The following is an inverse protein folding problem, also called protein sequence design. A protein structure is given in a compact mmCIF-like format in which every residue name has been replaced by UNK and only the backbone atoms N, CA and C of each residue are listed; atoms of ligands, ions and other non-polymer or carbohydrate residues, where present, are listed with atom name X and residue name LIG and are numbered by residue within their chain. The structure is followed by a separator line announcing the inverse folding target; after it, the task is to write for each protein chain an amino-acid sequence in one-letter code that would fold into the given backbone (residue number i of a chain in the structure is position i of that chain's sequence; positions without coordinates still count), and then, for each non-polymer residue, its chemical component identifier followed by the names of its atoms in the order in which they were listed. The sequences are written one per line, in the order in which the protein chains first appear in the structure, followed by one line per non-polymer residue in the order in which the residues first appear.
data_IF_599094730019
#
_entry.id   IF_599094730019
#
_cell.length_a   1.000
_cell.length_b   1.000
_cell.length_c   1.000
_cell.angle_alpha   90.00
_cell.angle_beta   90.00
_cell.angle_gamma   90.00
#
_symmetry.space_group_name_H-M   'P 1'
#
loop_
_entity.id
_entity.type
_entity.pdbx_description
1 polymer ?
#
# COMPACT_ATOMS: atom_id res chain seq x y z
N UNK A 1 -22.04 51.14 -1.66
CA UNK A 1 -22.34 50.37 -0.15
C UNK A 1 -21.17 49.33 -0.11
N UNK A 2 -20.45 49.38 0.28
CA UNK A 2 -19.58 48.30 0.51
C UNK A 2 -19.86 46.98 1.37
N UNK A 3 -19.40 46.01 0.96
CA UNK A 3 -19.64 44.62 1.37
C UNK A 3 -18.35 43.80 2.04
N UNK A 4 -18.77 43.84 2.93
CA UNK A 4 -17.45 42.96 3.82
C UNK A 4 -17.73 41.64 4.15
N UNK A 5 -16.36 41.27 3.55
CA UNK A 5 -16.05 39.98 3.20
C UNK A 5 -15.13 39.42 4.29
N UNK A 6 -15.09 38.63 5.21
CA UNK A 6 -13.93 37.75 5.99
C UNK A 6 -13.91 36.37 5.89
N UNK A 7 -12.52 36.57 5.58
CA UNK A 7 -11.74 35.15 5.15
C UNK A 7 -11.74 34.52 6.80
N UNK A 8 -12.43 33.45 7.12
CA UNK A 8 -11.81 32.93 8.33
C UNK A 8 -10.56 32.03 8.54
N UNK A 9 -10.03 32.01 9.68
CA UNK A 9 -8.38 31.61 9.80
C UNK A 9 -8.61 29.94 9.44
N UNK A 10 -7.59 30.09 8.63
CA UNK A 10 -7.11 28.41 7.72
C UNK A 10 -6.15 27.56 8.66
N UNK A 11 -5.93 26.56 9.31
CA UNK A 11 -4.99 25.98 9.86
C UNK A 11 -4.89 24.33 8.90
N UNK A 12 -3.90 24.38 8.21
CA UNK A 12 -3.58 23.18 7.16
C UNK A 12 -2.46 22.01 8.11
N UNK A 13 -2.59 21.17 8.73
CA UNK A 13 -1.54 19.95 9.02
C UNK A 13 -0.64 19.54 7.89
N UNK A 14 0.55 19.84 8.39
CA UNK A 14 1.65 19.67 7.65
C UNK A 14 2.41 18.63 8.36
N UNK A 15 3.38 17.58 7.62
CA UNK A 15 4.80 16.94 8.52
C UNK A 15 5.42 17.68 8.30
N UNK A 16 6.15 17.51 9.16
CA UNK A 16 7.82 18.42 9.69
C UNK A 16 8.65 17.34 9.62
N UNK A 17 9.61 17.30 8.68
CA UNK A 17 10.22 16.72 8.36
C UNK A 17 11.68 16.11 9.48
N UNK A 18 11.84 17.53 9.51
CA UNK A 18 12.97 17.89 10.22
C UNK A 18 12.81 17.94 12.11
N UNK A 19 11.85 17.87 12.41
CA UNK A 19 11.04 17.51 14.04
C UNK A 19 10.19 16.06 13.87
N UNK A 20 10.27 15.36 12.98
CA UNK A 20 9.67 13.98 12.79
C UNK A 20 8.02 13.94 13.61
N UNK A 21 7.17 15.25 13.24
CA UNK A 21 5.96 15.48 14.13
C UNK A 21 5.34 15.93 13.28
N UNK A 22 3.68 16.17 12.96
CA UNK A 22 2.89 17.16 12.86
C UNK A 22 2.70 18.11 13.09
N UNK A 23 2.92 19.09 12.40
CA UNK A 23 2.95 20.58 12.36
C UNK A 23 2.18 21.60 11.71
N UNK A 24 1.52 22.31 12.37
CA UNK A 24 0.19 23.56 11.69
C UNK A 24 0.49 24.77 11.17
N UNK A 25 0.63 25.11 9.70
CA UNK A 25 0.63 26.57 9.10
C UNK A 25 -0.77 26.83 9.25
N UNK A 26 -0.58 28.72 9.86
CA UNK A 26 -1.67 29.19 10.18
C UNK A 26 -2.24 30.10 9.45
N UNK A 27 -3.19 30.66 8.43
CA UNK A 27 -3.49 31.45 7.65
C UNK A 27 -4.34 32.54 8.18
N UNK A 28 -3.74 33.57 8.98
CA UNK A 28 -4.39 34.92 9.73
C UNK A 28 -5.93 34.83 8.84
N UNK A 29 -7.00 35.30 9.95
CA UNK A 29 -8.45 35.63 9.59
C UNK A 29 -7.63 36.95 9.01
N UNK A 30 -8.60 37.58 7.44
CA UNK A 30 -8.53 38.72 6.71
C UNK A 30 -10.01 39.22 6.45
N UNK A 31 -10.29 40.18 6.40
CA UNK A 31 -11.29 41.35 6.20
C UNK A 31 -10.44 41.70 4.94
N UNK A 32 -11.72 41.76 3.96
CA UNK A 32 -11.75 42.29 2.97
C UNK A 32 -13.18 42.91 2.34
N UNK A 33 -12.58 44.21 1.96
CA UNK A 33 -13.87 45.20 2.07
C UNK A 33 -13.95 45.48 0.14
N UNK A 34 -15.07 44.93 -0.35
CA UNK A 34 -14.80 44.94 -1.64
C UNK A 34 -15.41 45.95 -1.83
N UNK A 35 -15.59 46.93 -2.63
CA UNK A 35 -15.95 48.48 -3.26
C UNK A 35 -16.75 47.60 -4.46
N UNK A 36 -17.76 47.90 -4.56
CA UNK A 36 -18.96 47.61 -5.72
C UNK A 36 -18.80 48.86 -6.20
N UNK A 37 -17.81 48.74 -7.47
CA UNK A 37 -18.02 50.19 -8.14
C UNK A 37 -16.23 49.95 -9.09
N UNK A 38 -16.27 50.40 -10.44
CA UNK A 38 -15.51 50.68 -11.28
C UNK A 38 -14.12 48.97 -11.57
N UNK A 39 -14.18 49.02 -12.92
CA UNK A 39 -13.23 48.09 -13.45
C UNK A 39 -11.77 48.99 -13.50
N UNK A 40 -10.81 48.44 -12.79
CA UNK A 40 -9.37 49.32 -12.42
C UNK A 40 -8.68 47.99 -12.41
N UNK A 41 -7.69 48.04 -13.85
CA UNK A 41 -6.67 46.73 -14.19
C UNK A 41 -5.75 47.69 -13.41
N UNK A 42 -5.06 47.33 -12.19
CA UNK A 42 -3.83 47.41 -11.74
C UNK A 42 -3.03 46.61 -10.67
N UNK A 43 -2.55 45.63 -11.03
CA UNK A 43 -2.03 44.61 -10.34
C UNK A 43 -0.13 45.07 -10.37
N UNK A 44 -0.46 45.45 -9.23
CA UNK A 44 1.13 46.28 -8.86
C UNK A 44 1.51 44.85 -8.09
N UNK A 45 2.27 44.49 -7.91
CA UNK A 45 2.86 43.64 -6.73
C UNK A 45 3.50 44.44 -5.69
N UNK A 46 3.87 44.29 -4.74
CA UNK A 46 4.48 44.72 -3.78
C UNK A 46 6.61 44.15 -3.84
N UNK A 47 7.04 45.14 -3.61
CA UNK A 47 8.15 44.90 -3.58
C UNK A 47 9.23 43.89 -3.14
N UNK A 48 10.12 43.16 -3.48
CA UNK A 48 10.39 41.74 -2.74
C UNK A 48 11.35 42.46 -0.93
N UNK A 49 10.71 42.35 -0.15
CA UNK A 49 11.47 42.27 1.29
C UNK A 49 12.54 42.04 1.48
N UNK A 50 13.69 42.55 0.95
CA UNK A 50 15.18 42.23 1.25
C UNK A 50 15.67 41.79 2.52
N UNK A 51 15.83 40.04 3.00
CA UNK A 51 16.07 39.36 4.55
C UNK A 51 17.29 40.40 4.66
N UNK A 52 18.11 40.64 5.03
CA UNK A 52 19.25 41.63 5.84
C UNK A 52 19.57 40.03 6.37
N UNK A 53 20.48 39.55 6.23
CA UNK A 53 21.38 38.53 7.03
C UNK A 53 22.32 39.39 7.70
N UNK A 54 22.13 39.30 9.03
CA UNK A 54 23.15 40.04 9.64
C UNK A 54 24.44 38.76 9.39
N UNK A 55 25.58 39.34 9.03
CA UNK A 55 26.90 39.09 9.01
C UNK A 55 27.87 39.50 10.07
N UNK A 56 27.51 37.96 10.77
CA UNK A 56 28.68 38.39 12.08
C UNK A 56 30.31 38.86 11.71
N UNK A 57 30.78 39.51 11.96
CA UNK A 57 32.28 39.98 11.89
C UNK A 57 33.02 39.72 12.54
N UNK A 58 34.13 39.22 12.14
CA UNK A 58 35.19 38.98 12.83
C UNK A 58 35.71 38.91 14.09
N UNK A 59 36.72 37.97 15.17
CA UNK A 59 38.14 38.28 15.73
C UNK A 59 38.91 37.64 15.49
N UNK A 60 40.03 38.74 14.46
CA UNK A 60 41.45 38.21 14.14
C UNK A 60 42.18 38.31 15.92
N UNK A 61 42.46 37.34 16.38
CA UNK A 61 43.67 37.49 17.80
C UNK A 61 45.09 36.50 17.34
N UNK A 62 46.14 37.52 16.53
CA UNK A 62 47.55 36.86 16.84
C UNK A 62 47.66 36.81 18.06
N UNK A 63 48.51 35.12 18.21
CA UNK A 63 48.56 34.78 19.53
C UNK A 63 49.46 33.34 18.77
N UNK A 64 50.89 33.63 18.90
CA UNK A 64 51.88 32.86 19.42
C UNK A 64 51.92 31.44 19.08
N UNK A 65 52.45 31.05 18.24
CA UNK A 65 52.62 29.04 18.20
C UNK A 65 53.32 28.34 19.62
N UNK A 66 52.48 27.47 20.49
CA UNK A 66 53.05 26.77 20.94
C UNK A 66 53.62 25.42 20.37
N UNK A 67 54.76 24.87 19.89
CA UNK A 67 55.41 23.79 19.69
C UNK A 67 54.56 22.72 20.29
N UNK A 68 53.96 22.36 19.74
CA UNK A 68 53.00 20.61 20.21
C UNK A 68 53.65 19.79 19.61
N UNK A 69 54.56 19.05 20.67
CA UNK A 69 55.30 17.67 20.27
C UNK A 69 54.06 16.91 20.12
N UNK A 70 53.89 16.15 19.30
CA UNK A 70 52.68 14.85 18.98
C UNK A 70 53.11 13.40 19.73
N UNK A 71 52.67 13.27 21.11
CA UNK A 71 52.92 11.73 21.20
C UNK A 71 52.01 11.23 20.26
N UNK A 72 52.98 10.04 19.57
CA UNK A 72 52.52 9.02 18.80
C UNK A 72 50.85 8.55 19.19
N UNK A 73 50.22 8.60 17.91
CA UNK A 73 48.92 8.06 18.49
C UNK A 73 48.90 6.66 18.43
N UNK A 74 48.90 6.19 19.45
CA UNK A 74 48.55 4.45 20.03
C UNK A 74 47.55 4.71 19.21
N UNK A 75 47.17 3.52 18.65
CA UNK A 75 45.93 3.18 18.25
C UNK A 75 45.68 2.00 19.18
N UNK A 76 44.85 2.71 19.98
CA UNK A 76 43.90 1.55 21.15
C UNK A 76 43.43 0.97 20.23
N UNK A 77 43.54 -0.79 19.86
CA UNK A 77 42.87 -1.41 19.67
C UNK A 77 41.65 -1.49 20.65
N UNK A 78 40.52 -0.64 20.25
CA UNK A 78 39.79 -0.98 21.04
C UNK A 78 38.72 -2.16 20.73
N UNK A 79 38.64 -2.93 21.69
CA UNK A 79 38.11 -4.15 22.15
C UNK A 79 36.49 -3.81 21.53
N UNK A 80 36.18 -3.96 20.16
CA UNK A 80 34.55 -4.30 20.18
C UNK A 80 33.78 -5.06 20.50
N UNK A 81 33.99 -5.30 21.43
CA UNK A 81 33.03 -7.04 22.23
C UNK A 81 32.29 -6.12 22.32
N UNK A 82 32.17 -5.47 22.95
CA UNK A 82 31.11 -4.50 23.92
C UNK A 82 30.25 -3.67 22.85
N UNK A 83 30.78 -3.43 22.01
CA UNK A 83 29.47 -3.12 20.74
C UNK A 83 28.76 -3.81 20.02
N UNK A 84 29.44 -4.92 20.04
CA UNK A 84 29.34 -6.15 19.69
C UNK A 84 28.02 -6.44 20.24
N UNK A 85 28.39 -6.57 22.03
CA UNK A 85 27.28 -6.93 22.86
C UNK A 85 25.82 -6.20 23.13
N UNK A 86 26.32 -5.04 22.81
CA UNK A 86 24.98 -4.51 22.75
C UNK A 86 24.07 -3.96 21.38
N UNK A 87 24.86 -4.13 20.60
CA UNK A 87 23.98 -4.93 19.24
C UNK A 87 23.49 -5.94 19.09
N UNK A 88 23.99 -6.96 19.84
CA UNK A 88 23.25 -8.04 20.09
C UNK A 88 22.13 -8.17 21.04
N UNK A 89 22.20 -7.45 22.20
CA UNK A 89 21.16 -7.27 22.94
C UNK A 89 19.80 -6.41 22.38
N UNK A 90 20.42 -5.53 21.47
CA UNK A 90 19.25 -5.07 20.96
C UNK A 90 18.53 -5.47 19.85
N UNK A 91 19.18 -6.56 18.93
CA UNK A 91 18.47 -7.57 18.42
C UNK A 91 17.51 -8.57 18.84
N UNK A 92 18.34 -9.14 20.38
CA UNK A 92 17.43 -9.73 21.30
C UNK A 92 16.24 -9.20 21.38
N UNK A 93 16.12 -8.12 22.09
CA UNK A 93 15.44 -7.36 22.22
C UNK A 93 13.91 -7.34 21.54
N UNK A 94 14.50 -7.15 19.69
CA UNK A 94 13.45 -6.84 19.00
C UNK A 94 12.82 -8.29 18.77
N UNK A 95 13.44 -9.37 19.09
CA UNK A 95 13.07 -10.18 18.08
C UNK A 95 12.00 -11.09 19.60
N UNK A 96 12.34 -10.84 20.86
CA UNK A 96 11.28 -11.03 21.86
C UNK A 96 10.07 -9.86 21.86
N UNK A 97 10.36 -8.58 22.28
CA UNK A 97 9.21 -8.06 21.45
C UNK A 97 8.07 -8.35 20.19
N UNK A 98 9.08 -9.05 18.89
CA UNK A 98 7.85 -9.85 17.97
C UNK A 98 7.19 -10.72 18.44
N UNK A 99 8.11 -11.56 19.17
CA UNK A 99 7.77 -12.99 19.58
C UNK A 99 6.52 -12.62 20.78
N UNK A 100 6.43 -11.63 21.38
CA UNK A 100 5.30 -11.54 22.48
C UNK A 100 4.35 -10.59 21.91
N UNK A 101 4.30 -9.91 20.96
CA UNK A 101 3.07 -9.56 19.96
C UNK A 101 2.20 -10.54 19.62
N UNK A 102 3.07 -11.74 18.84
CA UNK A 102 2.38 -12.38 17.97
C UNK A 102 2.31 -13.63 19.33
N UNK A 103 2.83 -13.98 20.07
CA UNK A 103 2.02 -14.49 21.65
C UNK A 103 0.73 -14.14 21.75
N UNK A 104 0.49 -12.68 22.48
CA UNK A 104 -0.38 -12.23 22.51
C UNK A 104 -1.38 -11.99 21.38
N UNK A 105 -1.27 -12.03 20.39
CA UNK A 105 -2.19 -11.96 19.31
C UNK A 105 -2.84 -13.61 19.33
N UNK A 106 -2.33 -14.55 19.26
CA UNK A 106 -2.16 -15.92 19.08
C UNK A 106 -3.15 -16.10 20.71
N UNK A 107 -3.15 -15.62 21.43
CA UNK A 107 -3.84 -15.82 23.05
C UNK A 107 -5.13 -14.99 22.84
N UNK A 108 -5.52 -13.60 22.50
CA UNK A 108 -6.42 -13.62 21.96
C UNK A 108 -7.01 -13.87 20.97
N UNK A 109 -7.01 -14.26 19.84
CA UNK A 109 -7.75 -15.10 19.00
C UNK A 109 -8.03 -16.71 19.36
N UNK A 110 -7.65 -16.91 20.66
CA UNK A 110 -8.03 -18.08 21.56
C UNK A 110 -9.22 -17.46 22.27
N UNK A 111 -9.09 -16.55 22.89
CA UNK A 111 -9.91 -16.12 23.90
C UNK A 111 -11.41 -15.43 23.13
N UNK A 112 -11.68 -14.89 21.50
CA UNK A 112 -12.40 -14.55 20.78
C UNK A 112 -13.03 -16.16 19.88
N UNK A 113 -12.37 -17.10 19.76
CA UNK A 113 -12.91 -18.73 19.51
C UNK A 113 -13.98 -19.35 20.50
N UNK A 114 -13.22 -19.07 21.61
CA UNK A 114 -14.40 -19.93 22.87
C UNK A 114 -14.98 -19.23 23.43
N UNK A 115 -15.97 -18.09 22.99
CA UNK A 115 -16.83 -17.12 23.42
C UNK A 115 -17.70 -17.08 22.72
N UNK A 116 -17.45 -17.90 21.38
CA UNK A 116 -18.80 -18.11 20.29
C UNK A 116 -19.61 -19.28 20.28
N UNK A 117 -19.17 -20.23 21.57
CA UNK A 117 -19.80 -21.49 21.50
C UNK A 117 -20.80 -21.69 22.09
N UNK A 118 -20.98 -20.97 23.00
CA UNK A 118 -22.36 -21.56 23.91
C UNK A 118 -23.52 -20.16 23.76
N UNK A 119 -24.38 -20.53 23.21
CA UNK A 119 -26.09 -20.41 22.34
C UNK A 119 -25.19 -19.60 21.31
N UNK A 120 -26.15 -20.21 20.35
CA UNK A 120 -27.76 -20.54 20.57
C UNK A 120 -27.53 -21.13 18.75
N UNK A 121 -28.76 -22.21 18.98
CA UNK A 121 -29.24 -22.81 18.33
C UNK A 121 -30.25 -22.16 17.28
N UNK A 122 -30.29 -21.35 16.04
CA UNK A 122 -31.12 -20.85 15.15
C UNK A 122 -30.01 -20.14 13.81
N UNK A 123 -30.85 -20.84 13.27
CA UNK A 123 -31.18 -20.62 11.29
C UNK A 123 -30.35 -19.66 11.11
N UNK A 124 -29.18 -20.12 9.61
CA UNK A 124 -29.10 -19.60 8.32
C UNK A 124 -28.52 -17.86 8.56
N UNK A 125 -27.24 -17.30 8.51
CA UNK A 125 -26.70 -16.37 8.15
C UNK A 125 -25.09 -16.61 8.00
N UNK A 126 -24.78 -15.68 6.74
CA UNK A 126 -23.46 -15.49 6.74
C UNK A 126 -22.28 -15.97 7.41
N UNK A 127 -21.66 -17.22 6.81
CA UNK A 127 -20.10 -17.07 6.97
C UNK A 127 -19.49 -16.13 5.70
N UNK A 128 -19.37 -15.06 5.81
CA UNK A 128 -18.34 -14.30 5.35
C UNK A 128 -16.81 -14.89 5.54
N UNK A 129 -16.90 -15.75 4.67
CA UNK A 129 -14.88 -16.24 4.11
C UNK A 129 -14.23 -15.29 4.04
N UNK A 130 -13.12 -14.74 5.57
CA UNK A 130 -11.96 -14.02 5.20
C UNK A 130 -11.14 -14.57 3.91
N UNK A 131 -10.67 -13.96 3.20
CA UNK A 131 -9.70 -14.31 2.15
C UNK A 131 -8.80 -14.77 2.71
N UNK A 132 -8.22 -16.32 2.94
CA UNK A 132 -6.92 -16.53 3.43
C UNK A 132 -6.54 -17.93 2.83
N UNK A 133 -6.31 -17.90 1.30
CA UNK A 133 -5.97 -18.71 0.10
C UNK A 133 -4.71 -18.57 -0.41
N UNK A 134 -3.21 -18.74 0.02
CA UNK A 134 -2.41 -18.83 -0.93
C UNK A 134 -2.99 -19.86 -2.15
N UNK A 135 -3.04 -18.94 -3.23
CA UNK A 135 -3.67 -19.40 -4.39
C UNK A 135 -2.44 -20.52 -5.21
N UNK A 136 -1.76 -21.65 -4.48
CA UNK A 136 -1.04 -22.24 -5.26
C UNK A 136 -1.90 -23.14 -6.23
N UNK A 137 -1.19 -23.36 -7.31
CA UNK A 137 -1.63 -24.67 -8.04
C UNK A 137 -2.13 -25.52 -8.18
N UNK A 138 -1.67 -25.91 -7.18
CA UNK A 138 -2.29 -27.27 -6.08
C UNK A 138 -3.97 -27.10 -5.08
N UNK A 139 -4.43 -25.83 -5.48
CA UNK A 139 -5.68 -25.58 -4.80
C UNK A 139 -6.84 -25.99 -6.16
N UNK A 140 -6.75 -26.01 -7.38
CA UNK A 140 -7.59 -26.47 -8.08
C UNK A 140 -7.92 -27.59 -8.33
N UNK A 141 -6.61 -29.05 -8.28
CA UNK A 141 -6.92 -30.23 -7.84
C UNK A 141 -7.97 -30.46 -6.94
N UNK A 142 -8.40 -29.85 -5.58
CA UNK A 142 -8.89 -30.17 -4.14
C UNK A 142 -10.04 -29.59 -4.48
N UNK A 143 -10.86 -28.96 -5.80
CA UNK A 143 -11.72 -28.40 -5.46
C UNK A 143 -12.85 -29.83 -6.11
N UNK A 144 -13.73 -30.06 -5.75
CA UNK A 144 -14.51 -31.35 -6.06
C UNK A 144 -16.00 -30.37 -6.29
N UNK A 145 -16.36 -29.26 -6.05
CA UNK A 145 -17.72 -28.93 -6.23
C UNK A 145 -17.57 -27.40 -6.94
N UNK A 146 -18.71 -27.24 -7.87
CA UNK A 146 -18.85 -26.38 -8.65
C UNK A 146 -18.76 -24.80 -8.04
N UNK A 147 -19.30 -24.45 -6.62
CA UNK A 147 -19.29 -23.49 -6.21
C UNK A 147 -18.04 -23.45 -5.62
N UNK A 148 -17.38 -24.31 -4.74
CA UNK A 148 -15.29 -24.13 -4.58
C UNK A 148 -14.95 -23.64 -5.60
N UNK A 149 -15.01 -23.73 -6.90
CA UNK A 149 -14.53 -23.56 -8.45
C UNK A 149 -14.88 -22.36 -8.34
N UNK A 150 -15.88 -21.74 -8.75
CA UNK A 150 -16.54 -20.51 -8.21
C UNK A 150 -15.64 -19.43 -7.26
N UNK A 151 -15.80 -19.61 -6.49
CA UNK A 151 -15.14 -19.20 -4.95
C UNK A 151 -13.93 -18.71 -5.22
N UNK A 152 -12.91 -20.19 -6.14
CA UNK A 152 -11.90 -20.10 -6.07
C UNK A 152 -10.96 -19.02 -7.20
N UNK A 153 -12.11 -18.92 -8.58
CA UNK A 153 -11.71 -17.58 -9.38
C UNK A 153 -12.16 -16.69 -8.78
N UNK A 154 -13.13 -16.24 -7.96
CA UNK A 154 -13.55 -14.91 -7.60
C UNK A 154 -12.25 -14.61 -6.83
N UNK A 155 -11.55 -15.10 -6.14
CA UNK A 155 -10.89 -14.99 -5.36
C UNK A 155 -9.35 -14.84 -5.83
N UNK A 156 -9.31 -15.26 -7.36
CA UNK A 156 -7.94 -15.19 -8.40
C UNK A 156 -8.00 -14.01 -8.85
N UNK A 157 -8.80 -13.74 -9.17
CA UNK A 157 -9.74 -12.14 -10.12
C UNK A 157 -9.01 -11.04 -9.22
N UNK A 158 -9.64 -11.27 -7.75
CA UNK A 158 -9.92 -10.31 -6.50
C UNK A 158 -7.80 -9.73 -6.64
N UNK A 159 -6.66 -11.50 -6.46
CA UNK A 159 -5.94 -10.95 -6.17
C UNK A 159 -4.79 -10.67 -7.22
N UNK A 160 -5.23 -10.99 -8.42
CA UNK A 160 -4.49 -10.94 -9.64
C UNK A 160 -4.93 -9.78 -10.42
N UNK A 161 -6.09 -9.68 -10.55
CA UNK A 161 -6.95 -9.36 -11.53
C UNK A 161 -7.45 -7.91 -11.10
N UNK A 162 -7.12 -7.15 -10.35
CA UNK A 162 -7.68 -6.49 -9.16
C UNK A 162 -9.32 -6.03 -9.37
N UNK A 163 -9.68 -7.34 -9.59
CA UNK A 163 -11.52 -7.67 -9.60
C UNK A 163 -12.27 -6.81 -8.40
N UNK A 164 -13.25 -6.36 -8.16
CA UNK A 164 -13.65 -5.74 -6.50
C UNK A 164 -14.40 -6.77 -5.89
N UNK A 165 -14.24 -7.15 -4.74
CA UNK A 165 -14.42 -8.22 -3.56
C UNK A 165 -16.46 -8.56 -4.26
N UNK A 166 -16.57 -9.68 -4.74
CA UNK A 166 -17.68 -10.08 -5.14
C UNK A 166 -18.63 -9.69 -6.27
N UNK A 167 -17.37 -9.23 -7.23
CA UNK A 167 -17.74 -9.26 -8.80
C UNK A 167 -18.28 -11.08 -9.25
N UNK A 168 -19.30 -10.47 -10.14
CA UNK A 168 -19.96 -11.93 -10.66
C UNK A 168 -19.31 -12.65 -11.32
N UNK A 169 -19.63 -14.04 -11.27
CA UNK A 169 -18.08 -14.44 -12.30
C UNK A 169 -17.94 -14.07 -13.69
N UNK A 170 -19.22 -14.30 -14.46
CA UNK A 170 -19.65 -13.64 -15.93
C UNK A 170 -18.57 -12.05 -16.37
N UNK A 171 -18.76 -11.32 -14.86
CA UNK A 171 -18.07 -9.86 -15.41
C UNK A 171 -16.44 -9.80 -14.93
N UNK A 172 -16.12 -10.92 -14.70
CA UNK A 172 -14.73 -11.27 -13.91
C UNK A 172 -13.86 -11.82 -15.88
N UNK A 173 -14.69 -12.79 -16.43
CA UNK A 173 -14.37 -13.33 -17.36
C UNK A 173 -14.90 -12.54 -18.81
N UNK A 174 -15.65 -11.80 -18.52
CA UNK A 174 -15.69 -10.58 -20.05
C UNK A 174 -15.02 -9.82 -20.20
N UNK A 175 -14.47 -8.89 -18.88
CA UNK A 175 -13.24 -8.28 -18.78
C UNK A 175 -11.97 -9.17 -19.38
N UNK A 176 -11.57 -10.20 -18.88
CA UNK A 176 -10.94 -11.04 -19.08
C UNK A 176 -10.75 -11.05 -20.64
N UNK A 177 -12.14 -11.55 -21.46
CA UNK A 177 -12.39 -11.94 -22.89
C UNK A 177 -12.10 -10.21 -23.10
N UNK A 178 -11.27 -9.29 -23.05
CA UNK A 178 -11.92 -7.84 -23.51
C UNK A 178 -10.32 -7.62 -23.62
N UNK A 179 -9.41 -7.97 -22.40
CA UNK A 179 -8.09 -7.91 -22.50
C UNK A 179 -7.63 -9.72 -23.31
N UNK A 180 -8.03 -10.46 -23.68
CA UNK A 180 -7.77 -11.22 -24.09
C UNK A 180 -8.69 -12.32 -25.02
N UNK A 181 -8.80 -11.91 -26.07
CA UNK A 181 -10.05 -12.16 -27.45
C UNK A 181 -9.50 -13.98 -27.74
N UNK A 182 -8.09 -13.84 -27.54
CA UNK A 182 -7.55 -15.50 -27.92
C UNK A 182 -8.33 -16.42 -26.73
N UNK A 183 -8.55 -16.35 -25.75
CA UNK A 183 -8.92 -17.15 -24.73
C UNK A 183 -10.56 -17.18 -24.79
N UNK A 184 -11.54 -16.69 -25.42
CA UNK A 184 -12.98 -16.09 -25.66
C UNK A 184 -13.25 -17.79 -25.36
N UNK A 185 -13.00 -18.87 -26.43
CA UNK A 185 -13.35 -20.29 -26.44
C UNK A 185 -13.27 -21.03 -25.38
N UNK A 186 -12.15 -20.96 -24.65
CA UNK A 186 -11.99 -21.04 -23.27
C UNK A 186 -12.62 -20.65 -22.20
N UNK A 187 -13.02 -19.68 -22.28
CA UNK A 187 -13.06 -18.77 -21.47
C UNK A 187 -15.30 -19.19 -21.47
N UNK A 188 -15.92 -19.71 -22.20
CA UNK A 188 -16.80 -19.71 -22.68
C UNK A 188 -17.21 -21.33 -22.42
N UNK A 189 -16.32 -21.95 -22.59
CA UNK A 189 -15.92 -23.52 -21.75
C UNK A 189 -16.11 -23.91 -20.47
N UNK A 190 -15.57 -22.52 -19.86
CA UNK A 190 -15.53 -22.19 -18.12
C UNK A 190 -17.32 -21.62 -17.72
N UNK A 191 -17.54 -21.02 -18.16
CA UNK A 191 -18.29 -19.55 -17.87
C UNK A 191 -19.79 -20.56 -18.17
N UNK A 192 -20.26 -20.93 -18.84
CA UNK A 192 -21.15 -21.76 -19.35
C UNK A 192 -21.52 -22.89 -18.96
N UNK A 193 -20.61 -23.93 -18.23
CA UNK A 193 -20.95 -25.09 -17.78
C UNK A 193 -21.38 -24.63 -16.12
N UNK A 194 -20.14 -23.64 -15.65
CA UNK A 194 -19.72 -23.55 -14.58
C UNK A 194 -21.81 -22.44 -13.86
N UNK A 195 -21.92 -21.88 -14.63
CA UNK A 195 -23.19 -20.87 -14.98
C UNK A 195 -24.43 -21.90 -14.78
N UNK A 196 -24.29 -23.16 -15.54
CA UNK A 196 -25.11 -23.92 -15.90
C UNK A 196 -25.55 -24.85 -14.60
N UNK A 197 -23.94 -25.78 -14.09
CA UNK A 197 -24.13 -25.96 -12.65
C UNK A 197 -24.53 -25.14 -11.45
N UNK A 198 -24.23 -24.17 -10.88
CA UNK A 198 -24.99 -23.52 -9.94
C UNK A 198 -26.38 -22.90 -10.06
N UNK A 199 -26.72 -22.70 -11.18
CA UNK A 199 -28.09 -22.18 -11.21
C UNK A 199 -28.70 -23.42 -11.81
N UNK A 200 -28.64 -24.19 -12.65
CA UNK A 200 -29.81 -25.16 -13.14
C UNK A 200 -29.48 -26.60 -12.77
N UNK A 201 -28.65 -27.05 -11.52
CA UNK A 201 -28.31 -28.10 -10.74
C UNK A 201 -27.67 -28.90 -11.88
N UNK A 202 -27.01 -28.69 -13.49
CA UNK A 202 -26.57 -29.44 -14.04
C UNK A 202 -25.59 -30.36 -13.85
N UNK A 203 -25.23 -31.63 -13.90
CA UNK A 203 -23.99 -32.39 -13.53
C UNK A 203 -23.47 -31.61 -14.72
N UNK A 204 -21.88 -31.54 -14.35
CA UNK A 204 -20.77 -30.77 -15.15
C UNK A 204 -19.48 -31.64 -14.95
N UNK A 205 -18.37 -31.77 -16.22
CA UNK A 205 -17.52 -32.20 -15.79
C UNK A 205 -16.21 -31.34 -15.53
N UNK A 206 -16.35 -31.34 -14.19
CA UNK A 206 -15.71 -30.38 -13.64
C UNK A 206 -14.18 -30.40 -13.99
N UNK A 207 -13.42 -31.61 -14.23
CA UNK A 207 -12.50 -32.00 -14.85
C UNK A 207 -12.01 -31.22 -15.92
N UNK A 208 -12.73 -31.12 -17.07
CA UNK A 208 -13.15 -30.53 -18.11
C UNK A 208 -12.98 -29.13 -18.12
N UNK A 209 -13.57 -28.87 -17.26
CA UNK A 209 -13.84 -26.72 -16.80
C UNK A 209 -12.87 -26.99 -16.15
N UNK A 210 -12.09 -27.25 -15.20
CA UNK A 210 -10.79 -27.26 -14.17
C UNK A 210 -9.53 -27.05 -15.58
N UNK A 211 -9.33 -27.85 -16.24
CA UNK A 211 -8.60 -27.67 -17.73
C UNK A 211 -8.22 -26.33 -18.14
N UNK A 212 -9.45 -25.95 -18.54
CA UNK A 212 -9.77 -24.78 -19.55
C UNK A 212 -9.47 -23.00 -18.41
N UNK A 213 -9.76 -23.86 -16.98
CA UNK A 213 -9.42 -22.40 -16.37
C UNK A 213 -8.28 -22.91 -15.57
N UNK A 214 -7.59 -23.74 -15.60
CA UNK A 214 -6.30 -23.55 -15.83
C UNK A 214 -5.08 -23.18 -16.91
N UNK A 215 -5.78 -23.31 -17.82
CA UNK A 215 -5.28 -22.80 -19.18
C UNK A 215 -5.39 -21.25 -19.40
N UNK A 216 -6.43 -20.64 -18.70
CA UNK A 216 -6.86 -19.20 -18.70
C UNK A 216 -5.77 -18.84 -17.72
N UNK A 217 -5.67 -19.21 -16.91
CA UNK A 217 -4.92 -18.67 -15.57
C UNK A 217 -3.22 -18.44 -16.07
N UNK A 218 -3.10 -19.64 -16.35
CA UNK A 218 -1.62 -19.75 -17.08
C UNK A 218 -0.84 -18.45 -18.60
N UNK A 219 -2.30 -18.59 -19.33
CA UNK A 219 -2.05 -17.62 -20.54
C UNK A 219 -2.18 -15.83 -20.29
N UNK A 220 -2.57 -15.92 -18.80
CA UNK A 220 -2.64 -14.12 -18.26
C UNK A 220 -1.53 -14.35 -17.26
N UNK A 221 -1.03 -14.98 -16.57
CA UNK A 221 0.28 -15.18 -15.97
C UNK A 221 1.22 -15.00 -16.83
N UNK A 222 1.71 -15.83 -17.83
CA UNK A 222 2.32 -15.25 -18.85
C UNK A 222 2.21 -13.69 -19.64
N UNK A 223 1.30 -13.46 -19.91
CA UNK A 223 0.96 -12.15 -20.36
C UNK A 223 1.80 -11.82 -19.59
N UNK A 224 1.21 -11.33 -17.78
CA UNK A 224 1.55 -10.86 -16.97
C UNK A 224 3.29 -10.58 -16.80
N UNK A 225 3.57 -11.60 -16.98
CA UNK A 225 5.20 -11.34 -17.00
C UNK A 225 6.03 -10.82 -17.87
N UNK A 226 5.50 -11.24 -19.59
CA UNK A 226 5.99 -10.47 -20.45
C UNK A 226 6.11 -9.36 -19.86
N UNK A 227 4.52 -8.46 -20.00
CA UNK A 227 4.45 -6.65 -19.67
C UNK A 227 5.57 -6.71 -18.85
N UNK A 228 5.99 -6.98 -17.73
CA UNK A 228 7.06 -6.36 -16.56
C UNK A 228 8.01 -6.94 -17.46
N UNK A 229 8.59 -7.65 -18.20
CA UNK A 229 9.94 -7.98 -18.41
C UNK A 229 10.46 -6.43 -19.51
N UNK A 230 9.22 -5.97 -20.32
CA UNK A 230 9.11 -5.01 -21.35
C UNK A 230 9.28 -3.94 -20.73
N UNK A 231 8.17 -3.71 -19.14
CA UNK A 231 8.49 -2.36 -18.85
C UNK A 231 9.84 -1.75 -18.47
N UNK A 232 10.35 -2.87 -18.02
CA UNK A 232 12.40 -2.96 -17.76
C UNK A 232 13.06 -2.63 -19.12
N UNK A 233 12.70 -2.35 -19.77
CA UNK A 233 13.24 -2.15 -21.65
C UNK A 233 13.24 -0.56 -21.52
N UNK A 234 12.61 0.08 -21.06
CA UNK A 234 12.26 1.59 -21.38
C UNK A 234 13.55 2.42 -21.22
N UNK A 235 14.02 2.80 -22.32
CA UNK A 235 15.06 3.60 -22.80
C UNK A 235 15.08 4.80 -21.55
N UNK A 236 15.78 5.38 -20.83
CA UNK A 236 15.62 6.08 -20.11
C UNK A 236 15.53 7.48 -21.42
N UNK A 237 14.59 8.04 -21.24
CA UNK A 237 14.03 9.31 -21.87
C UNK A 237 14.21 10.55 -20.99
N UNK A 238 15.60 10.79 -20.59
CA UNK A 238 15.69 12.33 -19.77
C UNK A 238 17.09 12.43 -20.68
N UNK A 239 17.29 12.93 -21.40
CA UNK A 239 18.89 13.61 -21.79
C UNK A 239 19.41 15.16 -20.33
N UNK A 240 20.31 15.04 -20.10
CA UNK A 240 20.52 15.33 -18.84
C UNK A 240 21.19 16.46 -19.44
#
# INVERSE_FOLDING_TARGET
MAVGVTLPKISLAWWDVNKKKIAYAIIPERKLTIALGESVNSFTPPAPVQNKLASTQQNAGTGIAPKIDIPATQVIEQDNRLFYAVIAGLVAILLFVIFWVISLQKKVTRLAEVRTDEQSDETLKKKVLKPTATINKQGLDTIKTASELQKYIQNYALEHWDAPKNTPLEEIFQRVKQHSPELKDDIDQVVNPLVAALYAGKEVDLSNVKKHCAIIIQTLQKKQKSTKDEAQILPELNPS
#
